data_IF_607073225070
#
_entry.id   IF_607073225070
#
_cell.length_a   1.000
_cell.length_b   1.000
_cell.length_c   1.000
_cell.angle_alpha   90.00
_cell.angle_beta   90.00
_cell.angle_gamma   90.00
#
_symmetry.space_group_name_H-M   'P 1'
#
loop_
_entity.id
_entity.type
_entity.pdbx_description
1 polymer ?
#
# COMPACT_ATOMS: atom_id res chain seq x y z
N UNK A 1 31.61 6.81 -20.92
CA UNK A 1 29.97 7.00 -19.61
C UNK A 1 28.80 7.04 -20.67
N UNK A 2 28.51 6.82 -21.70
CA UNK A 2 27.53 6.79 -22.52
C UNK A 2 26.87 5.29 -22.44
N UNK A 3 27.60 4.25 -22.40
CA UNK A 3 27.31 2.98 -22.25
C UNK A 3 27.08 2.15 -21.49
N UNK A 4 27.03 3.37 -19.82
CA UNK A 4 26.59 2.53 -18.36
C UNK A 4 25.44 3.37 -17.82
N UNK A 5 24.87 4.27 -19.03
CA UNK A 5 23.16 4.61 -18.76
C UNK A 5 22.30 4.74 -19.80
N UNK A 6 22.87 4.21 -21.19
CA UNK A 6 22.11 3.99 -22.47
C UNK A 6 22.22 2.61 -22.94
N UNK A 7 22.62 1.45 -22.20
CA UNK A 7 22.55 0.17 -22.07
C UNK A 7 21.51 -0.81 -22.14
N UNK A 8 20.82 -1.75 -22.70
CA UNK A 8 19.77 -2.66 -22.81
C UNK A 8 19.71 -2.76 -21.28
N UNK A 9 20.88 -3.71 -20.38
CA UNK A 9 20.85 -4.10 -18.72
C UNK A 9 20.75 -2.37 -18.12
N UNK A 10 21.22 -1.73 -18.33
CA UNK A 10 20.91 0.21 -17.70
C UNK A 10 18.97 0.29 -17.58
N UNK A 11 19.10 0.33 -18.71
CA UNK A 11 16.97 0.14 -19.28
C UNK A 11 16.34 -0.39 -18.55
N UNK A 12 16.74 -1.79 -18.33
CA UNK A 12 16.11 -2.80 -17.80
C UNK A 12 16.21 -2.50 -16.04
N UNK A 13 17.04 -2.04 -15.40
CA UNK A 13 17.09 -2.05 -14.29
C UNK A 13 16.75 -0.65 -13.66
N UNK A 14 16.74 0.57 -14.25
CA UNK A 14 16.10 2.02 -14.26
C UNK A 14 14.59 1.73 -14.29
N UNK A 15 14.07 0.94 -15.24
CA UNK A 15 12.90 1.05 -16.03
C UNK A 15 11.98 -0.31 -14.39
N UNK A 16 12.86 -0.77 -13.40
CA UNK A 16 12.42 -1.68 -12.85
C UNK A 16 12.38 -0.97 -11.46
N UNK A 17 13.80 -0.11 -10.86
CA UNK A 17 13.74 1.04 -9.99
C UNK A 17 12.37 2.15 -9.97
N UNK A 18 12.59 2.45 -11.35
CA UNK A 18 11.00 3.38 -11.19
C UNK A 18 9.91 2.73 -11.30
N UNK A 19 9.38 1.73 -12.06
CA UNK A 19 8.49 1.05 -11.80
C UNK A 19 7.81 0.72 -10.47
N UNK A 20 9.01 0.12 -9.00
CA UNK A 20 8.37 -0.18 -8.09
C UNK A 20 8.47 1.41 -6.71
N UNK A 21 9.06 2.49 -7.45
CA UNK A 21 9.07 3.65 -6.48
C UNK A 21 8.28 4.60 -7.16
N UNK A 22 7.68 4.62 -8.11
CA UNK A 22 6.71 5.77 -8.77
C UNK A 22 5.47 6.08 -7.94
N UNK A 23 5.41 7.35 -7.53
CA UNK A 23 4.02 7.87 -6.89
C UNK A 23 2.68 7.62 -7.50
N UNK A 24 1.79 7.85 -7.09
CA UNK A 24 0.61 7.76 -7.74
C UNK A 24 0.47 9.01 -8.54
N UNK A 25 1.03 10.40 -8.30
CA UNK A 25 1.11 11.72 -9.07
C UNK A 25 2.15 12.00 -10.09
N UNK A 26 2.85 10.51 -10.86
CA UNK A 26 4.08 10.23 -11.46
C UNK A 26 5.27 10.42 -11.14
N UNK A 27 5.12 10.97 -10.16
CA UNK A 27 6.64 11.52 -9.15
C UNK A 27 7.70 10.54 -8.39
N UNK A 28 8.87 10.80 -9.02
CA UNK A 28 9.64 10.05 -7.99
C UNK A 28 10.44 10.24 -7.23
N UNK A 29 10.48 10.08 -5.75
CA UNK A 29 10.79 11.10 -4.97
C UNK A 29 11.83 9.69 -4.07
N UNK A 30 13.00 10.34 -3.69
CA UNK A 30 13.90 9.33 -3.00
C UNK A 30 13.83 9.46 -1.77
N UNK A 31 13.20 10.08 -0.89
CA UNK A 31 12.92 9.91 0.67
C UNK A 31 11.42 8.88 0.92
N UNK A 32 10.28 9.04 -0.15
CA UNK A 32 9.39 8.05 -0.56
C UNK A 32 9.75 6.81 -0.87
N UNK A 33 10.72 6.55 -1.82
CA UNK A 33 10.89 5.28 -1.54
C UNK A 33 11.42 4.42 -0.88
N UNK A 34 12.00 5.13 0.25
CA UNK A 34 12.46 4.53 1.10
C UNK A 34 11.07 4.25 2.71
N UNK A 35 10.24 4.73 2.02
CA UNK A 35 8.89 4.67 3.05
C UNK A 35 8.33 2.62 2.96
N UNK A 36 8.19 1.99 3.90
CA UNK A 36 7.85 0.47 3.84
C UNK A 36 6.12 0.55 3.75
N UNK A 37 5.72 -0.55 3.48
CA UNK A 37 4.30 -0.80 3.38
C UNK A 37 3.85 -1.15 4.87
N UNK A 38 2.23 -0.42 4.89
CA UNK A 38 1.86 -1.43 6.07
C UNK A 38 0.49 -1.10 5.48
N UNK A 39 -0.67 -1.81 5.86
CA UNK A 39 -2.35 -1.74 5.85
C UNK A 39 -2.81 -0.94 6.82
N UNK A 40 -1.92 -1.00 7.80
CA UNK A 40 -2.35 0.36 9.24
C UNK A 40 -1.75 1.65 8.98
N UNK A 41 -0.97 2.68 7.98
CA UNK A 41 -0.29 3.23 8.07
C UNK A 41 -0.19 3.90 9.03
N UNK A 42 0.78 4.78 8.93
CA UNK A 42 0.81 5.76 10.15
C UNK A 42 1.04 6.92 9.48
N UNK A 43 0.98 6.91 8.28
CA UNK A 43 1.60 8.15 7.33
C UNK A 43 0.82 8.09 6.18
N UNK A 44 0.40 9.26 5.40
CA UNK A 44 -0.05 8.87 3.85
C UNK A 44 0.42 10.38 3.11
N UNK A 45 1.15 9.61 1.97
CA UNK A 45 1.54 10.81 1.13
C UNK A 45 0.53 11.65 0.10
N UNK A 46 0.37 12.95 -0.26
CA UNK A 46 -0.06 14.05 -0.95
C UNK A 46 0.63 14.57 -1.67
N UNK A 47 0.47 15.53 -2.73
CA UNK A 47 0.45 16.20 -3.36
C UNK A 47 -0.72 17.12 -2.99
N UNK A 48 -0.23 18.19 -2.08
CA UNK A 48 -1.51 19.06 -1.75
C UNK A 48 -1.02 20.83 -2.96
N UNK A 49 -2.24 21.63 -2.70
CA UNK A 49 -2.23 22.65 -3.43
C UNK A 49 -0.92 23.42 -3.55
N UNK A 50 -0.57 24.16 -4.03
CA UNK A 50 0.46 25.19 -4.03
C UNK A 50 0.17 26.79 -3.20
N UNK A 51 -1.35 26.52 -3.16
CA UNK A 51 -1.56 27.41 -1.68
C UNK A 51 -1.77 26.70 -0.38
N UNK A 52 -1.29 25.79 -0.58
CA UNK A 52 -1.10 25.03 0.92
C UNK A 52 -0.04 25.31 1.99
N UNK A 53 -0.16 25.87 3.00
CA UNK A 53 1.06 26.67 3.74
C UNK A 53 0.39 25.66 5.30
N UNK A 54 1.62 24.96 5.75
CA UNK A 54 1.94 24.03 6.66
C UNK A 54 1.23 24.56 7.79
N UNK A 55 0.24 23.72 8.46
CA UNK A 55 -0.35 24.13 10.18
C UNK A 55 1.13 24.33 11.25
N UNK A 56 0.38 25.16 11.61
CA UNK A 56 1.46 25.62 12.96
C UNK A 56 1.29 24.36 14.65
N UNK A 57 -0.47 24.47 14.51
CA UNK A 57 -1.26 23.54 15.37
C UNK A 57 -1.89 22.60 14.83
N UNK A 58 -2.05 21.12 15.79
CA UNK A 58 -2.57 19.63 15.16
C UNK A 58 -3.42 19.60 16.05
N UNK A 59 -4.13 19.03 15.63
CA UNK A 59 -4.93 18.54 14.14
C UNK A 59 -5.60 19.96 13.33
N UNK A 60 -5.52 19.64 12.07
CA UNK A 60 -5.77 20.93 11.05
C UNK A 60 -6.68 20.14 9.92
N UNK A 61 -7.45 20.33 9.16
CA UNK A 61 -8.25 20.17 8.30
C UNK A 61 -7.17 20.78 6.71
N UNK A 62 -7.73 19.38 6.52
CA UNK A 62 -6.61 19.22 4.74
C UNK A 62 -7.40 19.63 3.74
N UNK A 63 -6.84 20.24 2.91
CA UNK A 63 -7.71 20.46 1.71
C UNK A 63 -8.03 19.49 0.56
N UNK A 64 -9.38 19.90 0.10
CA UNK A 64 -9.68 18.33 -0.58
C UNK A 64 -8.92 18.08 -1.94
N UNK A 65 -9.14 16.77 -2.44
CA UNK A 65 -8.25 16.38 -3.79
C UNK A 65 -8.28 17.60 -5.12
N UNK A 66 -7.20 17.98 -5.38
CA UNK A 66 -6.80 18.89 -6.76
C UNK A 66 -7.79 18.59 -7.78
N UNK A 67 -9.00 19.04 -8.52
CA UNK A 67 -9.96 18.96 -9.20
C UNK A 67 -9.02 18.53 -10.36
N UNK A 68 -9.89 17.61 -10.92
CA UNK A 68 -8.87 17.16 -12.97
C UNK A 68 -8.69 17.98 -13.49
N UNK A 69 -7.53 17.99 -14.42
CA UNK A 69 -7.09 18.87 -14.89
C UNK A 69 -5.77 19.87 -14.10
N UNK A 70 -5.85 20.03 -13.03
CA UNK A 70 -4.99 20.91 -12.05
C UNK A 70 -3.52 19.88 -11.83
N UNK A 71 -2.72 20.39 -12.12
CA UNK A 71 -1.55 19.82 -12.26
C UNK A 71 -0.76 20.01 -10.61
N UNK A 72 -0.85 19.22 -9.55
CA UNK A 72 -0.20 19.58 -8.66
C UNK A 72 1.32 19.98 -8.25
N UNK A 73 1.52 20.23 -7.12
CA UNK A 73 3.11 20.48 -6.90
C UNK A 73 3.92 19.49 -7.08
N UNK A 74 5.06 19.85 -7.70
CA UNK A 74 6.08 18.64 -7.54
C UNK A 74 6.63 18.58 -6.05
N UNK A 75 5.26 18.48 -5.03
CA UNK A 75 6.31 18.47 -3.31
C UNK A 75 5.34 17.40 -3.12
N UNK A 76 5.59 15.96 -2.84
CA UNK A 76 5.00 15.66 -2.10
C UNK A 76 5.22 15.90 -0.56
N UNK A 77 3.92 15.70 -0.09
CA UNK A 77 3.37 16.12 1.46
C UNK A 77 3.48 14.57 2.22
N UNK A 78 3.97 14.28 3.54
CA UNK A 78 3.89 13.31 3.77
C UNK A 78 2.88 13.80 5.69
N UNK A 79 2.00 13.53 5.56
CA UNK A 79 0.96 13.58 6.51
C UNK A 79 0.88 12.44 7.69
N UNK A 80 1.09 12.73 8.87
CA UNK A 80 0.59 12.21 10.58
C UNK A 80 -0.87 11.42 10.47
N UNK A 81 -1.11 10.60 10.20
CA UNK A 81 -2.53 9.93 10.36
C UNK A 81 -2.83 9.64 12.20
N UNK A 82 -2.41 9.53 12.86
CA UNK A 82 -1.77 9.36 13.98
C UNK A 82 -0.81 9.72 14.86
N UNK A 83 -0.40 9.57 16.12
CA UNK A 83 0.74 10.08 16.95
C UNK A 83 1.50 9.30 16.79
N UNK A 84 2.99 9.43 16.24
CA UNK A 84 4.63 9.30 15.80
C UNK A 84 5.44 9.51 16.99
N UNK A 85 6.05 8.43 17.78
CA UNK A 85 6.74 7.97 18.74
C UNK A 85 8.34 8.22 18.11
N UNK A 86 9.55 8.81 18.69
CA UNK A 86 10.62 8.45 18.60
C UNK A 86 11.03 6.96 17.98
N UNK A 87 11.49 6.59 16.96
CA UNK A 87 11.89 5.02 17.01
C UNK A 87 10.57 4.35 15.91
N UNK A 88 9.38 4.80 16.09
CA UNK A 88 8.22 4.44 15.38
C UNK A 88 9.16 4.37 13.48
N UNK A 89 8.68 3.37 13.06
CA UNK A 89 8.90 3.24 11.83
C UNK A 89 7.53 3.65 11.13
N UNK A 90 8.12 4.86 9.87
CA UNK A 90 7.15 5.79 9.08
C UNK A 90 6.49 4.71 7.90
N UNK A 91 4.85 4.20 7.91
CA UNK A 91 5.08 3.62 6.90
C UNK A 91 3.99 4.07 6.05
N UNK A 92 3.56 3.67 5.02
CA UNK A 92 3.19 4.23 4.13
C UNK A 92 1.46 2.99 3.15
N UNK A 93 0.64 2.64 2.91
CA UNK A 93 0.02 2.18 1.96
C UNK A 93 0.73 2.38 0.24
N UNK A 94 0.76 1.18 0.02
CA UNK A 94 0.75 0.91 -1.92
C UNK A 94 -0.27 0.29 -2.13
N UNK A 95 -1.31 -0.07 -1.69
CA UNK A 95 -2.52 -0.38 -2.30
C UNK A 95 -3.68 -0.31 -1.62
N UNK A 96 -4.87 -0.08 -1.92
CA UNK A 96 -6.02 0.42 -1.49
C UNK A 96 -6.46 -0.44 0.06
N UNK A 97 -6.45 0.38 1.14
CA UNK A 97 -6.33 -0.27 1.87
C UNK A 97 -7.85 -0.54 2.76
N UNK A 98 -8.89 -0.47 1.99
CA UNK A 98 -10.42 -0.29 2.23
C UNK A 98 -10.79 -2.23 1.18
N UNK A 99 -9.82 -2.37 0.98
CA UNK A 99 -9.68 -4.25 0.12
C UNK A 99 -9.62 -5.26 1.39
N UNK A 100 -10.49 -6.21 0.77
CA UNK A 100 -10.25 -7.45 1.70
C UNK A 100 -8.62 -8.03 2.21
N UNK A 101 -8.28 -8.13 2.62
CA UNK A 101 -6.70 -8.91 3.19
C UNK A 101 -6.26 -9.80 1.94
N UNK A 102 -7.54 -10.76 1.76
CA UNK A 102 -6.67 -12.06 0.42
C UNK A 102 -6.15 -10.95 -0.69
N UNK A 103 -6.65 -9.65 -1.06
CA UNK A 103 -7.04 -8.90 -2.16
C UNK A 103 -5.56 -8.11 -2.25
N UNK A 104 -5.50 -7.44 -1.11
CA UNK A 104 -4.08 -6.40 -0.66
C UNK A 104 -3.21 -7.46 -0.85
N UNK A 105 -2.90 -8.86 -0.03
CA UNK A 105 -1.96 -9.59 -0.05
C UNK A 105 -1.36 -10.29 -1.79
N UNK A 106 -2.29 -10.20 -2.43
CA UNK A 106 -2.06 -10.66 -3.54
C UNK A 106 -1.66 -9.62 -4.34
N UNK A 107 -1.75 -8.09 -4.52
CA UNK A 107 -1.31 -6.74 -5.09
C UNK A 107 -0.25 -6.89 -4.90
N UNK A 108 0.14 -6.92 -3.53
CA UNK A 108 1.22 -6.77 -2.88
C UNK A 108 2.32 -7.92 -3.53
N UNK A 109 2.01 -8.42 -3.62
CA UNK A 109 3.07 -9.91 -4.20
C UNK A 109 3.25 -9.57 -5.41
N UNK A 110 2.38 -9.82 -5.79
CA UNK A 110 2.36 -9.47 -7.91
C UNK A 110 3.12 -8.17 -8.24
N UNK A 111 2.67 -6.98 -7.55
CA UNK A 111 3.73 -5.53 -7.97
C UNK A 111 4.73 -5.61 -7.01
N UNK A 112 4.37 -5.81 -6.05
CA UNK A 112 6.26 -5.44 -4.84
C UNK A 112 6.89 -7.32 -4.71
N UNK A 113 6.77 -7.90 -4.92
CA UNK A 113 7.55 -9.58 -4.59
C UNK A 113 7.81 -9.58 -3.35
N UNK A 114 6.37 -8.96 -2.34
CA UNK A 114 6.59 -9.54 -1.13
C UNK A 114 5.40 -9.87 -0.27
N UNK A 115 5.16 -10.71 0.89
CA UNK A 115 4.07 -11.03 1.45
C UNK A 115 3.92 -10.08 2.77
N UNK A 116 2.74 -9.18 3.14
CA UNK A 116 2.82 -8.27 4.16
C UNK A 116 2.67 -8.94 5.44
N UNK A 117 3.22 -8.96 6.07
CA UNK A 117 2.31 -8.96 7.89
C UNK A 117 2.41 -8.20 9.02
N UNK A 118 2.00 -7.19 8.31
CA UNK A 118 1.96 -5.36 9.16
C UNK A 118 0.86 -6.54 10.26
N UNK A 119 0.70 -5.66 11.80
CA UNK A 119 -0.50 -6.39 12.80
C UNK A 119 -1.55 -6.65 11.93
N UNK A 120 -2.37 -5.53 11.43
CA UNK A 120 -3.52 -5.87 10.66
C UNK A 120 -3.95 -7.03 9.76
N UNK A 121 -2.83 -7.63 8.83
CA UNK A 121 -2.82 -8.94 8.58
C UNK A 121 -2.99 -10.34 9.03
N UNK A 122 -1.86 -9.86 10.18
CA UNK A 122 -1.84 -10.50 11.26
C UNK A 122 -3.22 -10.85 12.06
N UNK A 123 -3.78 -9.79 12.88
CA UNK A 123 -5.48 -9.97 13.29
C UNK A 123 -6.23 -10.47 12.30
N UNK A 124 -6.14 -9.95 11.11
CA UNK A 124 -7.08 -10.54 10.16
C UNK A 124 -7.19 -11.92 9.72
N UNK A 125 -6.00 -12.94 10.29
CA UNK A 125 -5.71 -13.88 9.24
C UNK A 125 -5.78 -14.52 10.67
N UNK A 126 -6.22 -14.31 12.11
CA UNK A 126 -6.45 -14.71 13.25
C UNK A 126 -7.95 -14.92 13.50
N UNK A 127 -8.51 -14.31 12.57
CA UNK A 127 -10.14 -14.30 12.88
C UNK A 127 -10.77 -14.71 11.28
N UNK A 128 -10.01 -14.47 10.50
CA UNK A 128 -10.38 -15.97 8.90
C UNK A 128 -10.14 -17.39 9.84
N UNK A 129 -8.99 -17.81 10.24
CA UNK A 129 -8.70 -19.11 11.05
C UNK A 129 -9.73 -19.64 12.03
N UNK A 130 -10.01 -18.30 12.98
CA UNK A 130 -11.47 -18.91 14.14
C UNK A 130 -12.74 -19.19 13.48
N UNK A 131 -12.69 -18.59 12.87
CA UNK A 131 -14.39 -18.32 11.72
C UNK A 131 -14.21 -19.89 10.63
N UNK A 132 -13.14 -20.27 10.19
CA UNK A 132 -13.20 -21.51 9.75
C UNK A 132 -13.17 -22.67 10.44
N UNK A 133 -12.52 -22.55 11.98
CA UNK A 133 -12.62 -23.59 12.75
C UNK A 133 -13.99 -23.67 12.99
N UNK A 134 -15.02 -23.13 13.35
CA UNK A 134 -16.38 -22.72 13.82
C UNK A 134 -17.36 -23.29 12.95
N UNK A 135 -16.80 -23.36 11.75
CA UNK A 135 -17.64 -24.15 10.75
C UNK A 135 -18.11 -25.43 11.09
N UNK A 136 -19.43 -26.13 11.27
CA UNK A 136 -20.11 -26.99 11.37
C UNK A 136 -20.07 -27.77 9.99
N UNK A 137 -18.91 -28.93 10.01
CA UNK A 137 -19.39 -29.67 9.23
C UNK A 137 -20.92 -30.85 8.68
N UNK A 138 -21.37 -29.93 7.46
CA UNK A 138 -22.70 -30.00 7.24
C UNK A 138 -22.70 -31.64 6.40
N UNK A 139 -23.34 -32.82 6.97
CA UNK A 139 -23.10 -33.87 6.08
C UNK A 139 -22.94 -33.67 4.64
N UNK A 140 -21.50 -34.73 4.39
CA UNK A 140 -21.67 -35.88 3.29
C UNK A 140 -22.79 -37.13 3.12
N UNK A 141 -23.88 -36.86 3.28
CA UNK A 141 -24.59 -38.05 2.97
C UNK A 141 -24.32 -39.14 1.89
N UNK A 142 -23.51 -39.60 1.87
CA UNK A 142 -23.45 -41.05 1.00
C UNK A 142 -24.60 -41.45 0.79
N UNK A 143 -24.93 -41.68 -0.83
CA UNK A 143 -26.06 -42.93 -1.26
C UNK A 143 -24.85 -43.50 -2.14
N UNK A 144 -24.87 -44.84 -1.52
CA UNK A 144 -24.69 -45.90 -2.71
C UNK A 144 -25.46 -46.66 -3.30
N UNK A 145 -25.88 -46.73 -4.33
CA UNK A 145 -26.54 -48.40 -4.44
C UNK A 145 -28.73 -48.23 -4.36
N UNK A 146 -29.36 -48.65 -5.41
CA UNK A 146 -28.96 -50.00 -5.99
C UNK A 146 -29.49 -49.73 -7.29
N UNK A 147 -29.78 -50.66 -8.53
CA UNK A 147 -30.53 -51.17 -9.36
C UNK A 147 -32.07 -51.77 -9.33
N UNK A 148 -33.09 -51.00 -10.53
CA UNK A 148 -34.43 -51.94 -10.74
C UNK A 148 -34.25 -51.42 -12.18
#
# INVERSE_FOLDING_TARGET
EQQRWFSFESFKKLWGLASINQEESGGLYILHSHLNHSCDPNVSCRNLPRTFVPPTTLPTELPGRNPPGVRGTNKLTLLARRNIHPGDELTISYVDTASPRTQRRSELRESYGFWCTCPRCQKEKDTEDVTVAQKPASHATGQSESDS
#
